data_IF_281494738555
#
_entry.id   IF_281494738555
#
_cell.length_a   1.000
_cell.length_b   1.000
_cell.length_c   1.000
_cell.angle_alpha   90.00
_cell.angle_beta   90.00
_cell.angle_gamma   90.00
#
_symmetry.space_group_name_H-M   'P 1'
#
loop_
_entity.id
_entity.type
_entity.pdbx_description
1 polymer ?
#
# COMPACT_ATOMS: atom_id res chain seq x y z
N UNK A 1 -22.15 -11.95 -1.64
CA UNK A 1 -22.98 -13.04 -2.87
C UNK A 1 -24.26 -13.67 -2.49
N UNK A 2 -24.49 -14.28 -1.39
CA UNK A 2 -26.05 -13.98 -0.56
C UNK A 2 -27.05 -12.57 -0.27
N UNK A 3 -26.14 -11.54 0.16
CA UNK A 3 -26.83 -10.47 0.65
C UNK A 3 -27.40 -9.65 -1.08
N UNK A 4 -26.61 -9.79 -2.02
CA UNK A 4 -26.42 -8.74 -3.21
C UNK A 4 -27.54 -9.98 -3.91
N UNK A 5 -28.00 -11.18 -3.78
CA UNK A 5 -29.06 -11.81 -4.49
C UNK A 5 -28.26 -12.58 -6.08
N UNK A 6 -27.11 -12.34 -6.29
CA UNK A 6 -26.22 -12.00 -7.34
C UNK A 6 -25.58 -13.79 -7.03
N UNK A 7 -25.76 -14.27 -8.14
CA UNK A 7 -25.52 -15.77 -8.88
C UNK A 7 -23.75 -15.86 -9.18
N UNK A 8 -22.71 -16.64 -8.75
CA UNK A 8 -21.53 -16.81 -8.81
C UNK A 8 -21.20 -16.46 -10.44
N UNK A 9 -21.97 -16.90 -11.90
CA UNK A 9 -21.33 -16.71 -12.53
C UNK A 9 -21.75 -15.18 -13.27
N UNK A 10 -23.10 -14.55 -12.70
CA UNK A 10 -22.98 -13.16 -12.80
C UNK A 10 -22.24 -11.98 -12.23
N UNK A 11 -21.89 -12.71 -10.73
CA UNK A 11 -20.45 -12.17 -10.01
C UNK A 11 -19.53 -12.32 -10.45
N UNK A 12 -18.60 -13.16 -11.19
CA UNK A 12 -17.71 -13.43 -11.93
C UNK A 12 -17.56 -12.40 -13.17
N UNK A 13 -18.48 -12.82 -14.11
CA UNK A 13 -18.75 -11.87 -15.10
C UNK A 13 -18.43 -10.61 -15.12
N UNK A 14 -19.07 -9.50 -13.73
CA UNK A 14 -19.03 -8.13 -13.12
C UNK A 14 -17.82 -7.96 -12.69
N UNK A 15 -17.03 -8.85 -12.72
CA UNK A 15 -15.43 -8.17 -12.11
C UNK A 15 -14.50 -8.81 -12.96
N UNK A 16 -15.51 -9.59 -14.07
CA UNK A 16 -14.57 -9.94 -15.71
C UNK A 16 -13.32 -10.92 -14.97
N UNK A 17 -13.61 -11.73 -13.69
CA UNK A 17 -12.79 -13.01 -13.88
C UNK A 17 -13.81 -14.19 -14.53
N UNK A 18 -12.66 -15.58 -14.90
CA UNK A 18 -14.05 -16.84 -14.99
C UNK A 18 -14.08 -17.21 -14.17
N UNK A 19 -15.38 -17.70 -13.65
CA UNK A 19 -16.22 -18.40 -12.92
C UNK A 19 -15.28 -19.41 -12.15
N UNK A 20 -14.74 -20.02 -12.49
CA UNK A 20 -13.45 -21.35 -12.18
C UNK A 20 -12.59 -20.49 -10.93
N UNK A 21 -12.00 -19.36 -11.53
CA UNK A 21 -11.11 -18.41 -11.04
C UNK A 21 -11.78 -18.09 -9.64
N UNK A 22 -12.85 -17.53 -9.75
CA UNK A 22 -13.82 -16.96 -8.58
C UNK A 22 -13.65 -17.85 -7.45
N UNK A 23 -14.30 -18.84 -8.13
CA UNK A 23 -14.83 -20.13 -7.02
C UNK A 23 -12.95 -20.62 -6.51
N UNK A 24 -12.32 -20.77 -7.26
CA UNK A 24 -11.14 -21.02 -6.40
C UNK A 24 -10.12 -20.09 -6.13
N UNK A 25 -11.04 -18.66 -5.72
CA UNK A 25 -10.11 -17.77 -5.05
C UNK A 25 -11.13 -17.96 -3.79
N UNK A 26 -12.57 -18.57 -4.19
CA UNK A 26 -13.23 -18.05 -3.03
C UNK A 26 -13.53 -19.23 -1.90
N UNK A 27 -12.45 -20.38 -2.35
CA UNK A 27 -12.75 -21.54 -1.72
C UNK A 27 -10.92 -21.72 -0.91
N UNK A 28 -10.64 -20.63 -0.93
CA UNK A 28 -8.65 -20.27 -0.17
C UNK A 28 -7.55 -21.18 -1.19
N UNK A 29 -7.95 -21.68 -2.00
CA UNK A 29 -6.89 -22.17 -3.11
C UNK A 29 -5.84 -21.39 -3.77
N UNK A 30 -6.31 -20.24 -3.72
CA UNK A 30 -5.90 -18.99 -4.49
C UNK A 30 -5.73 -17.44 -4.11
N UNK A 31 -4.25 -17.18 -4.01
CA UNK A 31 -4.57 -15.98 -3.00
C UNK A 31 -5.09 -14.71 -4.28
N UNK A 32 -5.72 -13.88 -3.96
CA UNK A 32 -6.50 -12.99 -4.54
C UNK A 32 -4.85 -11.57 -4.72
N UNK A 33 -5.13 -11.12 -5.47
CA UNK A 33 -4.61 -9.87 -5.87
C UNK A 33 -4.89 -8.74 -5.31
N UNK A 34 -4.32 -7.41 -5.07
CA UNK A 34 -5.18 -6.50 -4.73
C UNK A 34 -6.30 -5.60 -5.61
N UNK A 35 -6.00 -5.69 -7.27
CA UNK A 35 -6.91 -5.03 -7.76
C UNK A 35 -7.97 -6.02 -8.19
N UNK A 36 -7.99 -7.23 -8.10
CA UNK A 36 -8.93 -8.38 -7.94
C UNK A 36 -9.64 -8.03 -6.39
N UNK A 37 -9.29 -7.74 -5.31
CA UNK A 37 -9.78 -7.11 -4.60
C UNK A 37 -10.85 -6.13 -4.42
N UNK A 38 -10.02 -5.61 -5.06
CA UNK A 38 -10.99 -3.81 -5.00
C UNK A 38 -11.80 -4.14 -6.34
N UNK A 39 -11.93 -5.03 -7.07
CA UNK A 39 -12.72 -5.33 -8.28
C UNK A 39 -13.82 -6.10 -7.35
N UNK A 40 -13.80 -7.09 -6.76
CA UNK A 40 -14.58 -7.72 -6.21
C UNK A 40 -15.18 -6.83 -4.30
N UNK A 41 -14.84 -5.54 -4.06
CA UNK A 41 -14.77 -4.33 -2.98
C UNK A 41 -16.23 -4.10 -3.88
N UNK A 42 -16.03 -3.35 -4.76
CA UNK A 42 -16.79 -2.51 -5.97
C UNK A 42 -18.08 -3.23 -6.40
N UNK A 43 -17.95 -4.43 -6.44
CA UNK A 43 -19.34 -5.19 -6.89
C UNK A 43 -19.84 -5.81 -5.63
N UNK A 44 -19.55 -5.73 -4.67
CA UNK A 44 -20.42 -5.39 -3.30
C UNK A 44 -20.81 -4.02 -2.94
N UNK A 45 -20.60 -3.10 -3.59
CA UNK A 45 -21.20 -1.34 -3.46
C UNK A 45 -20.39 -1.09 -2.47
N UNK A 46 -18.96 -1.95 -1.82
CA UNK A 46 -18.08 -1.23 -0.75
C UNK A 46 -17.26 -0.12 -1.36
N UNK A 47 -16.39 0.84 -0.90
CA UNK A 47 -15.77 1.38 -1.25
C UNK A 47 -14.06 0.81 -1.03
N UNK A 48 -13.27 1.29 -1.84
CA UNK A 48 -12.51 0.79 -2.12
C UNK A 48 -11.12 0.83 -1.00
N UNK A 49 -10.96 -0.29 -0.90
CA UNK A 49 -10.14 -0.04 0.64
C UNK A 49 -10.46 -1.09 1.89
N UNK A 50 -11.62 -1.17 1.61
CA UNK A 50 -12.49 -1.66 2.28
C UNK A 50 -11.62 -3.16 3.19
N UNK A 51 -11.29 -3.80 2.63
CA UNK A 51 -10.95 -5.11 2.66
C UNK A 51 -9.41 -5.28 3.10
N UNK A 52 -9.13 -3.79 2.67
CA UNK A 52 -7.37 -4.18 2.73
C UNK A 52 -6.60 -4.36 3.91
N UNK A 53 -7.08 -4.17 5.43
CA UNK A 53 -6.93 -4.56 6.36
C UNK A 53 -6.84 -6.16 6.72
N UNK A 54 -7.92 -6.69 6.64
CA UNK A 54 -8.43 -8.12 6.19
C UNK A 54 -7.18 -8.98 5.33
N UNK A 55 -6.78 -8.27 4.04
CA UNK A 55 -5.94 -8.66 3.13
C UNK A 55 -4.82 -8.48 3.61
N UNK A 56 -4.15 -7.66 4.45
CA UNK A 56 -2.91 -7.42 5.09
C UNK A 56 -1.74 -8.57 6.11
N UNK A 57 -3.06 -8.85 6.83
CA UNK A 57 -3.34 -9.77 7.68
C UNK A 57 -3.37 -11.18 7.28
N UNK A 58 -4.13 -11.98 6.41
CA UNK A 58 -4.65 -13.29 5.93
C UNK A 58 -3.27 -13.60 5.11
N UNK A 59 -3.17 -12.27 4.04
CA UNK A 59 -2.06 -12.44 2.41
C UNK A 59 -0.80 -12.34 2.77
N UNK A 60 -0.81 -10.63 3.54
CA UNK A 60 0.83 -10.60 3.32
C UNK A 60 1.69 -10.73 4.99
N UNK A 61 0.65 -10.41 5.93
CA UNK A 61 1.64 -10.98 7.39
C UNK A 61 1.40 -12.50 7.24
N UNK A 62 1.02 -13.73 7.10
CA UNK A 62 1.01 -14.89 6.86
C UNK A 62 1.85 -15.78 5.52
N UNK A 63 2.42 -14.80 5.14
CA UNK A 63 3.47 -15.32 3.68
C UNK A 63 4.67 -14.76 4.28
N UNK A 64 6.36 -15.64 3.50
CA UNK A 64 7.34 -14.70 3.21
C UNK A 64 7.10 -13.45 2.52
N UNK A 65 7.38 -12.34 2.92
CA UNK A 65 7.59 -11.27 2.09
C UNK A 65 7.64 -11.46 0.42
N UNK A 66 6.50 -10.63 -0.25
CA UNK A 66 6.91 -11.10 -1.75
C UNK A 66 6.20 -9.04 -2.39
N UNK A 67 7.48 -8.69 -2.89
CA UNK A 67 7.48 -7.44 -3.33
C UNK A 67 6.35 -7.11 -4.43
N UNK A 68 6.15 -8.32 -5.00
CA UNK A 68 5.47 -8.41 -6.25
C UNK A 68 3.57 -7.80 -5.50
N UNK A 69 3.07 -8.46 -4.74
CA UNK A 69 1.94 -8.27 -3.85
C UNK A 69 2.15 -7.09 -3.02
N UNK A 70 3.56 -6.63 -2.30
CA UNK A 70 3.23 -5.71 -1.53
C UNK A 70 3.51 -4.24 -2.20
N UNK A 71 4.39 -4.01 -3.59
CA UNK A 71 3.96 -3.05 -4.10
C UNK A 71 2.38 -2.23 -4.00
N UNK A 72 1.98 -3.31 -5.09
CA UNK A 72 0.42 -2.99 -5.86
C UNK A 72 0.09 -2.37 -4.64
N UNK A 73 -0.14 -3.49 -3.07
CA UNK A 73 -0.91 -3.12 -1.78
C UNK A 73 -0.72 -1.68 -0.96
N UNK A 74 0.88 -1.17 -1.69
CA UNK A 74 1.09 0.37 -0.57
C UNK A 74 1.29 1.13 -1.95
N UNK A 75 0.62 0.63 -3.35
CA UNK A 75 -0.05 2.04 -4.04
C UNK A 75 -1.59 2.18 -3.47
N UNK A 76 -2.14 1.11 -3.62
CA UNK A 76 -3.57 0.73 -3.52
C UNK A 76 -4.08 1.39 -1.84
N UNK A 77 -2.99 1.86 -0.82
CA UNK A 77 -2.78 2.02 0.63
C UNK A 77 -2.82 3.60 0.26
N UNK A 78 -1.84 4.10 -0.36
CA UNK A 78 -1.85 5.32 -0.94
C UNK A 78 -2.68 6.21 -1.78
N UNK A 79 -3.77 5.86 -2.65
CA UNK A 79 -4.69 6.39 -2.62
C UNK A 79 -5.84 6.31 -2.17
N UNK A 80 -6.39 5.33 -1.10
CA UNK A 80 -7.25 5.92 -0.55
C UNK A 80 -6.89 6.67 1.27
N UNK A 81 -5.66 6.96 1.25
CA UNK A 81 -4.33 7.47 2.31
C UNK A 81 -4.85 6.99 3.22
N UNK A 82 -4.51 5.58 3.48
CA UNK A 82 -4.59 4.76 4.55
C UNK A 82 -2.59 4.73 4.79
N UNK A 83 -2.36 5.84 5.42
CA UNK A 83 -0.70 5.50 5.99
C UNK A 83 -0.78 4.62 7.06
N UNK A 84 -1.41 3.92 7.66
CA UNK A 84 -0.95 2.94 8.84
C UNK A 84 -0.92 1.60 8.06
N UNK A 85 -1.86 1.54 7.00
CA UNK A 85 -1.32 0.28 6.58
C UNK A 85 0.02 0.32 5.40
N UNK A 86 0.21 1.50 5.24
CA UNK A 86 1.43 1.77 4.59
C UNK A 86 2.74 1.14 5.44
N UNK A 87 3.04 1.59 6.38
CA UNK A 87 3.54 1.97 7.62
C UNK A 87 3.98 0.36 7.94
N UNK A 88 2.29 -0.48 8.03
CA UNK A 88 2.99 -2.16 8.46
C UNK A 88 3.34 -2.73 7.09
N UNK A 89 2.90 -2.64 6.31
CA UNK A 89 3.74 -2.93 4.61
C UNK A 89 5.02 -3.16 4.99
N UNK A 90 5.69 -2.00 4.82
CA UNK A 90 7.11 -1.54 4.74
C UNK A 90 7.86 -2.11 6.05
N UNK A 91 7.12 -2.50 7.30
CA UNK A 91 7.48 -3.16 8.46
C UNK A 91 8.13 -4.50 8.20
N UNK A 92 7.38 -4.91 7.82
CA UNK A 92 7.93 -6.66 6.82
C UNK A 92 8.92 -6.48 6.43
N UNK A 93 9.49 -5.47 5.89
CA UNK A 93 10.49 -5.35 4.90
C UNK A 93 11.75 -4.97 5.61
N UNK A 94 11.54 -4.75 6.89
CA UNK A 94 13.11 -3.96 7.43
C UNK A 94 13.85 -4.60 7.80
N UNK A 95 14.05 -5.44 7.95
CA UNK A 95 15.04 -6.19 8.02
C UNK A 95 16.02 -6.61 7.11
N UNK A 96 15.02 -6.97 5.57
CA UNK A 96 15.43 -7.19 4.56
C UNK A 96 16.02 -6.16 3.28
N UNK A 97 17.47 -5.96 3.47
CA UNK A 97 18.31 -4.96 2.44
C UNK A 97 17.75 -5.24 0.81
N UNK A 98 17.65 -6.04 0.68
CA UNK A 98 16.96 -6.38 -0.54
C UNK A 98 15.98 -5.50 -1.14
N UNK A 99 14.82 -5.25 -0.44
CA UNK A 99 14.19 -4.88 -0.42
C UNK A 99 14.13 -3.09 -0.48
N UNK A 100 15.22 -2.40 0.01
CA UNK A 100 15.21 -0.98 0.34
C UNK A 100 15.19 -0.08 -0.89
N UNK A 101 16.18 -1.07 -2.18
CA UNK A 101 15.79 -0.30 -3.25
C UNK A 101 14.65 0.08 -4.19
N UNK A 102 14.22 -1.49 -3.51
CA UNK A 102 12.73 -1.28 -4.44
C UNK A 102 11.62 0.02 -3.89
N UNK A 103 11.58 -0.61 -2.34
CA UNK A 103 11.09 0.77 -1.58
C UNK A 103 11.87 2.41 -1.63
N UNK A 104 12.96 1.75 -2.07
CA UNK A 104 13.49 3.75 -2.42
C UNK A 104 12.48 4.42 -3.51
N UNK A 105 12.38 3.70 -4.77
CA UNK A 105 12.43 3.47 -6.15
C UNK A 105 10.45 4.50 -5.75
N UNK A 106 9.83 2.96 -5.05
CA UNK A 106 8.49 3.69 -4.68
C UNK A 106 8.09 4.67 -4.01
N UNK A 107 8.91 5.18 -3.31
CA UNK A 107 9.10 6.78 -2.33
C UNK A 107 9.75 8.05 -3.11
N UNK A 108 10.73 7.63 -4.12
CA UNK A 108 10.53 8.36 -5.05
C UNK A 108 9.48 8.98 -6.36
N UNK A 109 8.57 7.48 -6.91
CA UNK A 109 7.27 8.29 -7.46
C UNK A 109 6.43 8.59 -6.46
N UNK A 110 6.04 8.29 -5.17
CA UNK A 110 5.29 8.97 -3.99
C UNK A 110 5.56 10.34 -4.40
N UNK A 111 7.02 10.76 -3.86
CA UNK A 111 7.37 11.95 -3.66
C UNK A 111 7.19 13.03 -5.19
N UNK A 112 7.08 12.30 -6.69
CA UNK A 112 6.98 12.98 -7.63
C UNK A 112 5.67 13.12 -7.64
N UNK A 113 4.75 12.21 -7.07
CA UNK A 113 3.10 12.55 -7.44
C UNK A 113 2.70 13.51 -6.46
N UNK A 114 3.42 13.76 -5.81
CA UNK A 114 3.25 14.75 -4.40
C UNK A 114 2.19 13.99 -3.17
N UNK A 115 2.40 12.74 -2.60
CA UNK A 115 1.35 11.89 -1.98
C UNK A 115 2.91 12.13 -0.99
N UNK A 116 3.14 13.09 -0.38
CA UNK A 116 4.25 12.86 0.78
C UNK A 116 4.43 12.30 1.33
N UNK A 117 2.95 12.21 2.14
CA UNK A 117 3.15 11.41 3.58
C UNK A 117 3.32 10.36 3.24
N UNK A 118 3.23 9.02 2.08
CA UNK A 118 3.15 7.75 1.95
C UNK A 118 5.21 7.92 1.35
N UNK A 119 5.59 9.08 0.51
CA UNK A 119 6.62 9.03 0.69
C UNK A 119 8.08 9.14 1.66
N UNK A 120 7.21 9.88 3.17
CA UNK A 120 8.14 9.50 4.31
C UNK A 120 8.13 8.91 4.62
N UNK A 121 6.81 7.82 4.65
CA UNK A 121 7.01 6.64 5.17
C UNK A 121 8.57 5.53 4.72
N UNK A 122 8.04 5.71 3.44
CA UNK A 122 8.95 5.04 2.54
C UNK A 122 10.41 5.31 2.76
N UNK A 123 10.47 6.21 2.55
CA UNK A 123 12.30 6.86 3.04
C UNK A 123 12.67 7.03 4.47
N UNK A 124 11.82 6.91 5.87
CA UNK A 124 12.09 6.40 6.90
C UNK A 124 12.64 4.64 7.14
N UNK A 125 11.93 3.92 6.46
CA UNK A 125 11.79 2.70 6.48
C UNK A 125 13.07 2.37 5.67
N UNK A 126 13.60 2.92 4.30
CA UNK A 126 14.84 2.59 3.80
C UNK A 126 15.91 3.29 5.09
N UNK A 127 15.66 4.43 5.58
CA UNK A 127 16.84 4.91 6.16
C UNK A 127 17.28 3.69 7.05
N UNK A 128 16.54 3.43 7.70
CA UNK A 128 16.31 2.62 9.48
C UNK A 128 17.23 1.45 9.07
N UNK A 129 16.79 0.55 7.40
CA UNK A 129 17.50 -0.69 7.07
C UNK A 129 18.53 -0.45 6.63
N UNK A 130 18.86 0.86 5.94
CA UNK A 130 20.46 1.08 5.60
C UNK A 130 21.36 1.68 6.35
N UNK A 131 20.97 1.82 8.03
CA UNK A 131 21.78 3.06 8.73
C UNK A 131 23.15 2.42 8.70
N UNK A 132 23.19 1.31 8.59
CA UNK A 132 24.71 0.79 9.08
C UNK A 132 25.59 0.51 7.77
N UNK A 133 25.11 0.54 6.77
CA UNK A 133 25.56 1.00 5.40
C UNK A 133 25.91 2.84 4.73
N UNK A 134 26.63 3.14 4.84
CA UNK A 134 27.16 4.74 4.56
C UNK A 134 26.79 4.65 2.53
N UNK A 135 25.52 3.98 2.50
CA UNK A 135 25.28 4.13 1.54
C UNK A 135 24.59 5.66 0.55
N UNK A 136 25.15 6.22 -0.69
CA UNK A 136 24.47 7.61 -1.58
C UNK A 136 23.03 7.59 -1.21
N UNK A 137 22.18 6.40 -1.62
CA UNK A 137 20.57 6.25 -1.15
C UNK A 137 20.15 6.67 0.30
N UNK A 138 20.92 6.47 1.16
CA UNK A 138 21.10 6.58 2.80
C UNK A 138 20.71 8.24 2.55
N UNK A 139 22.11 8.97 2.15
CA UNK A 139 21.71 10.73 2.04
C UNK A 139 21.04 11.28 1.30
N UNK A 140 20.31 10.22 0.14
CA UNK A 140 19.34 10.83 -0.46
C UNK A 140 17.77 10.95 0.28
N UNK A 141 17.66 9.80 1.00
CA UNK A 141 16.66 9.54 2.04
C UNK A 141 16.17 10.79 3.15
N UNK A 142 17.64 10.61 3.71
CA UNK A 142 17.81 11.95 4.66
C UNK A 142 17.05 13.42 4.08
N UNK A 143 17.99 13.96 2.70
CA UNK A 143 17.56 15.03 1.84
C UNK A 143 16.19 15.09 1.64
N UNK A 144 15.62 14.10 1.39
CA UNK A 144 14.25 13.77 0.63
C UNK A 144 13.26 14.38 2.28
N UNK A 145 13.57 13.13 3.39
CA UNK A 145 13.06 13.55 4.47
C UNK A 145 12.45 15.25 5.13
N UNK A 146 14.04 15.60 4.98
CA UNK A 146 14.12 17.52 5.12
C UNK A 146 13.05 17.77 4.74
N UNK A 147 12.95 18.01 2.88
CA UNK A 147 12.39 18.76 2.22
C UNK A 147 11.22 18.50 2.51
N UNK A 148 10.44 16.94 2.47
CA UNK A 148 8.93 16.65 2.83
C UNK A 148 8.65 17.01 3.98
N UNK A 149 9.73 17.39 5.28
CA UNK A 149 9.10 17.69 6.61
C UNK A 149 9.01 19.26 6.65
N UNK A 150 10.25 20.32 5.66
CA UNK A 150 9.95 21.30 5.75
C UNK A 150 8.31 22.06 5.36
N UNK A 151 8.18 21.07 4.43
CA UNK A 151 7.04 21.57 3.28
C UNK A 151 5.56 21.27 4.27
N UNK A 152 5.78 20.53 5.05
CA UNK A 152 4.18 19.73 6.08
C UNK A 152 4.46 20.97 7.20
N UNK A 153 5.35 21.56 7.56
CA UNK A 153 4.95 22.11 9.07
C UNK A 153 4.92 23.59 8.22
N UNK A 154 5.21 24.13 6.75
CA UNK A 154 4.56 25.32 6.45
C UNK A 154 3.27 25.06 6.23
N UNK A 155 2.59 23.82 5.44
CA UNK A 155 1.09 23.73 5.15
C UNK A 155 0.22 23.79 6.91
N UNK A 156 0.57 23.24 8.01
CA UNK A 156 0.34 23.20 9.29
C UNK A 156 0.35 24.63 9.62
N UNK A 157 1.20 25.19 9.89
CA UNK A 157 0.82 26.76 10.04
C UNK A 157 0.15 27.39 9.96
N UNK A 158 0.01 27.52 8.37
CA UNK A 158 -1.22 28.43 7.68
C UNK A 158 -2.31 27.94 7.91
N UNK A 159 -3.18 26.17 8.13
CA UNK A 159 -4.06 25.70 8.65
C UNK A 159 -4.41 26.63 10.32
N UNK A 160 -3.47 26.72 10.66
CA UNK A 160 -3.33 27.22 11.98
C UNK A 160 -4.04 28.54 12.04
N UNK A 161 -3.47 29.16 11.46
CA UNK A 161 -3.46 30.57 11.49
C UNK A 161 -4.96 31.15 10.69
N UNK A 162 -5.30 30.34 9.77
CA UNK A 162 -6.86 30.83 9.55
C UNK A 162 -8.36 30.43 10.23
N UNK A 163 -7.79 30.01 11.29
CA UNK A 163 -9.51 29.27 12.22
C UNK A 163 -9.22 30.49 13.83
N UNK A 164 -8.89 32.19 13.59
CA UNK A 164 -9.07 32.83 14.31
C UNK A 164 -10.33 34.03 13.51
#
# INVERSE_FOLDING_TARGET
MKQEGLSLSQFAQKIGLNIGTLSYILNGNRTLSIEQLDLITECMGLAKGYFYNQYFEEVLVESTPNWRRIKPFIYGCAEIGNWDLIHKAVQLLLDTLVYSSHLFDVAEDFYKSGKKEAAIILYENVALSERNQHSERLALCQYRLFICKLGNDQRKKLSSSNTI
#
